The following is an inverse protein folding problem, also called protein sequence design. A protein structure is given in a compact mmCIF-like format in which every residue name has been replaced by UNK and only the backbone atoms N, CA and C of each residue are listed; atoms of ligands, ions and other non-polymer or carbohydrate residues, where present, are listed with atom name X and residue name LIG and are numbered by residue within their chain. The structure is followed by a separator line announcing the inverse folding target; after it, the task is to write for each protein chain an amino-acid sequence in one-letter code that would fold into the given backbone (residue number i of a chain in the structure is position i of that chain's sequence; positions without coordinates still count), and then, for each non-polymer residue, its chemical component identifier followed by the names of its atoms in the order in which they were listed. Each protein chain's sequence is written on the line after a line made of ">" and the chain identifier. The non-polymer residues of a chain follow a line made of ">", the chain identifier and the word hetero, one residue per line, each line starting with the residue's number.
data_IF_943117626231
#
_entry.id   IF_943117626231
#
_cell.length_a   1.000
_cell.length_b   1.000
_cell.length_c   1.000
_cell.angle_alpha   90.00
_cell.angle_beta   90.00
_cell.angle_gamma   90.00
#
_symmetry.space_group_name_H-M   'P 1'
#
loop_
_entity.id
_entity.type
_entity.pdbx_description
1 polymer ?
#
# COMPACT_ATOMS: atom_id res chain seq x y z
N UNK A 1 -24.72 38.55 7.04
CA UNK A 1 -24.19 38.93 5.67
C UNK A 1 -22.62 39.20 5.50
N UNK A 2 -21.95 38.27 5.28
CA UNK A 2 -19.93 38.53 4.98
C UNK A 2 -19.75 39.23 4.08
N UNK A 3 -19.18 40.82 4.41
CA UNK A 3 -19.08 41.73 3.07
C UNK A 3 -18.29 41.56 2.34
N UNK A 4 -17.96 40.41 2.12
CA UNK A 4 -16.57 40.17 1.03
C UNK A 4 -17.62 39.79 -0.39
N UNK A 5 -18.51 39.78 -0.68
CA UNK A 5 -19.16 39.49 -1.68
C UNK A 5 -20.02 41.11 -2.65
N UNK A 6 -19.82 41.77 -1.82
CA UNK A 6 -20.46 43.06 -2.30
C UNK A 6 -19.26 43.96 -2.88
N UNK A 7 -18.08 43.56 -3.23
CA UNK A 7 -17.18 44.09 -3.38
C UNK A 7 -16.35 43.82 -5.51
N UNK A 8 -17.56 42.74 -5.67
CA UNK A 8 -17.54 42.68 -7.70
C UNK A 8 -17.95 44.07 -8.10
N UNK A 9 -18.89 44.51 -7.54
CA UNK A 9 -19.80 45.49 -7.80
C UNK A 9 -18.82 47.03 -7.46
N UNK A 10 -17.86 46.92 -6.90
CA UNK A 10 -17.37 48.32 -6.65
C UNK A 10 -16.51 48.78 -7.91
N UNK A 11 -15.55 47.18 -8.20
CA UNK A 11 -14.41 47.45 -9.10
C UNK A 11 -15.34 47.79 -10.85
N UNK A 12 -16.36 47.60 -11.22
CA UNK A 12 -16.80 48.39 -12.44
C UNK A 12 -17.36 49.55 -12.39
N UNK A 13 -17.15 50.02 -10.74
CA UNK A 13 -17.72 51.45 -10.72
C UNK A 13 -16.67 52.26 -11.13
N UNK A 14 -15.13 52.01 -10.99
CA UNK A 14 -13.58 52.49 -11.09
C UNK A 14 -13.26 52.58 -12.24
N UNK A 15 -14.11 51.77 -12.80
CA UNK A 15 -14.00 51.50 -14.31
C UNK A 15 -14.62 52.76 -15.36
N UNK A 16 -15.30 53.12 -14.88
CA UNK A 16 -16.70 53.85 -15.80
C UNK A 16 -17.67 53.11 -16.51
N UNK A 17 -18.65 53.86 -16.91
CA UNK A 17 -19.88 53.10 -17.50
C UNK A 17 -19.31 52.77 -19.22
N UNK A 18 -19.42 51.55 -19.50
CA UNK A 18 -19.10 50.56 -20.35
C UNK A 18 -17.66 49.98 -20.47
N UNK A 19 -17.35 50.37 -19.15
CA UNK A 19 -15.89 49.08 -19.02
C UNK A 19 -16.27 47.96 -19.11
N UNK A 20 -15.49 47.05 -20.21
CA UNK A 20 -15.61 45.69 -20.24
C UNK A 20 -14.67 44.87 -19.14
N UNK A 21 -14.97 44.45 -18.03
CA UNK A 21 -13.94 43.56 -17.51
C UNK A 21 -14.39 42.22 -18.07
N UNK A 22 -13.00 41.87 -18.23
CA UNK A 22 -12.46 40.31 -18.49
C UNK A 22 -11.89 39.82 -17.45
N UNK A 23 -12.28 38.52 -17.02
CA UNK A 23 -12.16 38.39 -15.94
C UNK A 23 -11.04 37.55 -16.06
N UNK A 24 -10.12 37.81 -15.58
CA UNK A 24 -8.57 36.92 -15.25
C UNK A 24 -8.69 36.30 -14.68
N UNK A 25 -8.42 34.78 -15.06
CA UNK A 25 -8.22 33.97 -14.10
C UNK A 25 -6.72 33.71 -13.98
N UNK A 26 -6.79 32.51 -13.00
CA UNK A 26 -5.09 32.01 -12.73
C UNK A 26 -4.68 31.13 -13.60
N UNK A 27 -3.39 31.48 -14.31
CA UNK A 27 -3.52 30.20 -15.59
C UNK A 27 -2.73 29.06 -14.78
N UNK A 28 -2.57 29.03 -13.19
CA UNK A 28 -1.60 28.18 -12.84
C UNK A 28 -2.25 27.35 -11.75
N UNK A 29 -2.96 26.62 -11.99
CA UNK A 29 -3.01 25.45 -11.08
C UNK A 29 -2.77 25.08 -9.93
N UNK A 30 -3.03 25.27 -8.88
CA UNK A 30 -2.13 24.96 -7.36
C UNK A 30 -2.51 23.30 -7.44
N UNK A 31 -1.69 22.33 -7.53
CA UNK A 31 -1.29 20.92 -7.24
C UNK A 31 -1.58 20.82 -5.58
N UNK A 32 -2.60 20.05 -5.49
CA UNK A 32 -2.40 19.13 -3.87
C UNK A 32 -1.31 18.31 -3.88
N UNK A 33 -0.40 18.33 -3.13
CA UNK A 33 0.32 17.15 -3.05
C UNK A 33 -0.16 16.22 -2.36
N UNK A 34 -0.17 15.25 -3.43
CA UNK A 34 -0.37 13.97 -3.05
C UNK A 34 0.28 12.71 -2.71
N UNK A 35 0.00 12.19 -1.80
CA UNK A 35 1.54 10.98 -1.30
C UNK A 35 1.02 9.96 -1.88
N UNK A 36 1.77 9.62 -2.01
CA UNK A 36 2.02 7.75 -2.64
C UNK A 36 2.02 6.90 -1.46
N UNK A 37 2.01 5.83 -1.71
CA UNK A 37 2.37 4.44 -0.68
C UNK A 37 4.02 4.08 -0.89
N UNK A 38 4.18 3.65 0.12
CA UNK A 38 5.24 3.56 0.25
C UNK A 38 5.45 1.84 -0.32
N UNK A 39 4.92 1.00 0.12
CA UNK A 39 4.57 -0.33 -0.08
C UNK A 39 4.50 -0.59 -1.18
N UNK A 40 3.92 -0.72 -2.41
CA UNK A 40 4.12 -0.73 -4.03
C UNK A 40 5.24 -0.59 -4.11
N UNK A 41 6.62 0.47 -3.74
CA UNK A 41 7.36 0.36 -4.15
C UNK A 41 8.67 -0.61 -4.19
N UNK A 42 8.17 -1.01 -2.44
CA UNK A 42 9.12 -1.96 -1.80
C UNK A 42 8.95 -3.46 -2.05
N UNK A 43 7.70 -4.02 -2.65
CA UNK A 43 7.29 -4.97 -2.17
C UNK A 43 7.81 -5.45 -3.91
N UNK A 44 8.06 -6.46 -3.79
CA UNK A 44 8.82 -7.42 -5.36
C UNK A 44 7.60 -7.57 -6.45
N UNK A 45 7.80 -6.67 -7.78
CA UNK A 45 7.73 -6.93 -8.80
C UNK A 45 7.36 -8.20 -9.81
N UNK A 46 6.29 -8.68 -9.73
CA UNK A 46 6.48 -10.19 -10.86
C UNK A 46 5.29 -9.74 -11.71
N UNK A 47 5.97 -10.58 -13.22
CA UNK A 47 5.15 -10.57 -14.69
C UNK A 47 4.18 -11.80 -14.35
N UNK A 48 2.91 -11.76 -14.72
CA UNK A 48 2.26 -12.28 -14.79
C UNK A 48 1.84 -12.88 -16.00
N UNK A 49 2.04 -14.30 -16.12
CA UNK A 49 2.08 -14.94 -17.34
C UNK A 49 1.02 -15.36 -17.88
N UNK A 50 0.17 -15.72 -17.32
CA UNK A 50 -1.73 -15.83 -17.48
C UNK A 50 -2.44 -15.58 -16.78
N UNK A 51 -3.83 -15.48 -16.50
CA UNK A 51 -5.10 -15.71 -15.94
C UNK A 51 -6.10 -16.67 -15.91
N UNK A 52 -5.70 -17.17 -14.30
CA UNK A 52 -5.34 -16.46 -13.10
C UNK A 52 -3.43 -16.95 -13.25
N UNK A 53 -2.96 -15.79 -12.70
CA UNK A 53 -1.57 -15.97 -12.49
C UNK A 53 -1.27 -17.23 -11.27
N UNK A 54 -0.34 -18.00 -11.60
CA UNK A 54 -0.06 -19.66 -10.96
C UNK A 54 1.66 -19.30 -9.83
N UNK A 55 1.53 -19.70 -8.81
CA UNK A 55 2.44 -19.73 -8.01
C UNK A 55 2.77 -21.21 -7.76
N UNK A 56 3.79 -21.29 -7.07
CA UNK A 56 3.67 -22.20 -5.58
C UNK A 56 4.86 -22.02 -4.10
N UNK A 57 3.95 -22.60 -3.14
CA UNK A 57 4.18 -22.23 -1.86
C UNK A 57 4.80 -23.63 -1.16
N UNK A 58 5.91 -23.19 -0.74
CA UNK A 58 6.37 -24.75 0.01
C UNK A 58 6.06 -23.97 1.47
N UNK A 59 4.99 -25.42 1.49
CA UNK A 59 4.65 -25.56 3.13
C UNK A 59 5.45 -26.24 4.25
N UNK A 60 5.99 -27.11 4.43
CA UNK A 60 6.90 -27.96 4.88
C UNK A 60 8.53 -28.07 4.13
N UNK A 61 9.51 -27.80 4.82
CA UNK A 61 10.89 -27.86 4.75
C UNK A 61 11.10 -29.52 4.60
N UNK A 62 11.71 -30.26 3.58
CA UNK A 62 12.25 -31.79 3.36
C UNK A 62 13.25 -31.73 4.47
N UNK A 63 12.94 -32.18 5.71
CA UNK A 63 13.78 -32.65 6.73
C UNK A 63 13.39 -33.79 6.99
N UNK A 64 14.12 -35.02 7.35
CA UNK A 64 14.38 -36.18 8.03
C UNK A 64 13.55 -35.99 9.48
N UNK A 65 12.61 -37.16 10.25
CA UNK A 65 12.32 -36.65 11.26
C UNK A 65 13.76 -36.99 12.49
N UNK A 66 14.04 -36.31 13.77
CA UNK A 66 14.85 -36.10 14.55
C UNK A 66 15.31 -37.46 14.66
N UNK A 67 14.30 -38.64 14.78
CA UNK A 67 14.44 -40.35 15.39
C UNK A 67 15.05 -41.27 13.94
N UNK A 68 14.75 -40.55 13.16
CA UNK A 68 14.91 -41.16 11.60
C UNK A 68 16.08 -40.46 10.91
N UNK A 69 16.75 -39.51 11.08
CA UNK A 69 17.16 -38.85 10.30
C UNK A 69 18.97 -39.12 10.80
N UNK A 70 19.16 -39.67 11.74
CA UNK A 70 20.22 -40.18 12.09
C UNK A 70 20.19 -42.21 12.51
N UNK A 71 21.14 -42.18 11.70
CA UNK A 71 21.01 -43.73 11.06
C UNK A 71 23.14 -44.44 11.61
N UNK A 72 22.70 -45.70 11.94
CA UNK A 72 23.94 -46.13 12.35
C UNK A 72 25.07 -45.98 11.03
N UNK A 73 26.13 -45.74 11.21
CA UNK A 73 26.84 -45.30 10.26
C UNK A 73 27.85 -46.81 9.74
N UNK A 74 27.65 -47.76 10.39
CA UNK A 74 27.98 -49.01 9.87
C UNK A 74 26.75 -50.04 9.19
N UNK A 75 26.01 -49.04 8.65
CA UNK A 75 24.23 -49.66 8.07
C UNK A 75 23.51 -48.40 7.32
N UNK A 76 24.10 -47.33 7.07
CA UNK A 76 23.73 -45.93 6.15
C UNK A 76 22.22 -46.54 5.16
N UNK A 77 20.96 -46.30 6.01
CA UNK A 77 19.75 -46.03 5.00
C UNK A 77 19.18 -44.88 5.02
N UNK A 78 19.43 -44.39 3.94
CA UNK A 78 19.02 -43.21 3.90
C UNK A 78 17.37 -43.03 3.97
N UNK A 79 16.85 -41.69 4.87
CA UNK A 79 15.90 -41.89 5.29
C UNK A 79 15.19 -40.87 3.62
N UNK A 80 14.05 -41.41 3.38
CA UNK A 80 13.39 -40.44 2.31
C UNK A 80 12.37 -39.24 2.71
N UNK A 81 12.70 -37.94 1.86
CA UNK A 81 11.92 -36.74 2.62
C UNK A 81 11.38 -36.40 1.26
N UNK A 82 10.09 -35.67 1.18
CA UNK A 82 9.57 -34.83 0.41
C UNK A 82 9.14 -33.73 0.63
N UNK A 83 9.56 -32.91 -0.08
CA UNK A 83 9.14 -31.61 0.03
C UNK A 83 7.72 -31.04 -0.09
N UNK A 84 6.74 -30.43 0.45
CA UNK A 84 5.29 -30.07 0.82
C UNK A 84 5.21 -29.07 -0.09
N UNK A 85 4.70 -28.98 -1.47
CA UNK A 85 4.96 -27.91 -2.44
C UNK A 85 3.07 -27.65 -2.43
N UNK A 86 2.43 -26.64 -2.22
CA UNK A 86 1.29 -26.13 -2.91
C UNK A 86 1.33 -25.63 -4.15
N UNK A 87 0.28 -25.66 -5.02
CA UNK A 87 0.06 -24.33 -5.83
C UNK A 87 -1.11 -23.66 -5.32
N UNK A 88 -0.40 -22.43 -5.67
CA UNK A 88 -1.70 -21.82 -5.76
C UNK A 88 -1.79 -20.57 -6.68
N UNK A 89 -3.29 -20.01 -6.98
CA UNK A 89 -3.61 -19.14 -7.87
C UNK A 89 -4.19 -18.18 -7.76
N UNK A 90 -4.00 -16.61 -8.36
CA UNK A 90 -4.41 -15.54 -7.96
C UNK A 90 -4.99 -14.60 -9.31
N UNK A 91 -6.47 -14.56 -9.63
CA UNK A 91 -6.98 -14.11 -10.69
C UNK A 91 -6.43 -12.49 -10.84
N UNK A 92 -6.38 -11.95 -11.88
CA UNK A 92 -5.65 -10.83 -11.31
C UNK A 92 -7.42 -9.76 -12.25
N UNK A 93 -6.88 -8.51 -11.25
CA UNK A 93 -7.96 -7.41 -11.15
C UNK A 93 -7.85 -6.41 -12.43
N UNK A 94 -8.88 -6.03 -12.47
CA UNK A 94 -8.59 -4.35 -13.14
C UNK A 94 -8.65 -3.14 -12.79
N UNK A 95 -7.92 -2.01 -12.71
CA UNK A 95 -8.01 -0.87 -11.66
C UNK A 95 -8.07 0.42 -13.34
N UNK A 96 -9.35 0.18 -13.07
CA UNK A 96 -10.23 1.69 -14.68
C UNK A 96 -9.88 2.71 -13.83
N UNK A 97 -9.57 4.21 -15.24
CA UNK A 97 -10.50 5.16 -14.70
C UNK A 97 -10.42 5.86 -16.02
N UNK A 98 -11.18 6.38 -16.35
CA UNK A 98 -11.73 7.16 -18.11
C UNK A 98 -11.74 8.85 -17.55
N UNK A 99 -11.30 9.36 -18.77
CA UNK A 99 -11.64 11.02 -18.95
C UNK A 99 -12.56 10.74 -19.95
N UNK A 100 -13.29 11.90 -20.25
CA UNK A 100 -14.25 12.24 -21.46
C UNK A 100 -13.67 13.89 -21.65
N UNK A 101 -13.17 13.78 -22.88
CA UNK A 101 -13.43 15.05 -23.34
C UNK A 101 -14.46 15.19 -24.64
N UNK A 102 -15.37 16.60 -25.04
CA UNK A 102 -16.00 16.97 -25.83
C UNK A 102 -14.85 17.58 -27.03
N UNK A 103 -15.47 17.46 -28.46
CA UNK A 103 -14.82 18.06 -29.07
C UNK A 103 -15.17 19.70 -28.33
N UNK A 104 -16.22 20.32 -27.86
CA UNK A 104 -16.38 21.76 -27.86
C UNK A 104 -15.02 22.34 -26.91
N UNK A 105 -15.11 21.11 -25.88
CA UNK A 105 -14.03 21.49 -24.55
C UNK A 105 -13.26 21.55 -25.34
N UNK A 106 -12.45 20.70 -26.38
CA UNK A 106 -11.31 20.80 -26.56
C UNK A 106 -11.09 21.89 -27.75
N UNK A 107 -12.19 22.77 -28.39
CA UNK A 107 -11.65 23.57 -28.91
C UNK A 107 -12.05 25.36 -28.34
N UNK A 108 -12.90 25.34 -27.82
CA UNK A 108 -12.62 26.04 -26.36
C UNK A 108 -11.45 26.40 -25.67
N UNK A 109 -11.18 25.57 -24.81
CA UNK A 109 -9.50 25.55 -24.48
C UNK A 109 -8.20 25.74 -25.61
N UNK A 110 -8.40 25.23 -26.76
CA UNK A 110 -7.55 25.76 -27.70
C UNK A 110 -7.65 27.20 -28.02
N UNK A 111 -8.91 27.83 -28.20
CA UNK A 111 -9.00 29.22 -28.41
C UNK A 111 -8.83 30.48 -27.28
N UNK A 112 -8.67 29.50 -25.86
CA UNK A 112 -7.90 29.81 -24.61
C UNK A 112 -7.14 29.59 -24.31
N UNK A 113 -5.90 29.81 -24.81
CA UNK A 113 -4.39 30.06 -24.55
C UNK A 113 -4.29 29.68 -23.05
N UNK A 114 -4.82 30.10 -22.41
CA UNK A 114 -5.23 30.09 -20.96
C UNK A 114 -5.25 28.29 -20.45
N UNK A 115 -5.94 28.22 -20.68
CA UNK A 115 -6.01 26.56 -20.67
C UNK A 115 -5.52 25.40 -21.68
N UNK A 116 -4.91 25.36 -22.40
CA UNK A 116 -4.23 24.37 -23.31
C UNK A 116 -3.72 23.53 -22.65
N UNK A 117 -3.28 23.74 -22.03
CA UNK A 117 -2.51 22.45 -20.82
C UNK A 117 -3.22 21.54 -19.98
N UNK A 118 -4.60 22.03 -19.79
CA UNK A 118 -5.44 21.64 -18.86
C UNK A 118 -5.82 19.68 -19.42
N UNK A 119 -6.11 19.37 -20.04
CA UNK A 119 -6.40 18.39 -20.61
C UNK A 119 -5.18 17.23 -20.38
N UNK A 120 -4.07 17.52 -20.32
CA UNK A 120 -2.55 17.09 -19.95
C UNK A 120 -2.66 17.01 -18.72
N UNK A 121 -2.99 17.97 -17.79
CA UNK A 121 -3.25 17.84 -16.54
C UNK A 121 -4.24 17.36 -16.11
N UNK A 122 -5.52 16.79 -16.54
CA UNK A 122 -6.58 16.22 -15.77
C UNK A 122 -6.36 14.60 -16.08
N UNK A 123 -5.21 14.39 -17.52
CA UNK A 123 -5.06 13.03 -17.53
C UNK A 123 -3.65 12.84 -16.32
N UNK A 124 -2.86 13.67 -16.28
CA UNK A 124 -2.15 13.26 -15.28
C UNK A 124 -2.85 12.94 -13.83
N UNK A 125 -3.10 13.72 -13.19
CA UNK A 125 -3.94 14.00 -11.95
C UNK A 125 -5.16 12.36 -12.20
N UNK A 126 -5.85 11.73 -13.10
CA UNK A 126 -6.07 10.27 -13.06
C UNK A 126 -5.06 9.38 -13.20
N UNK A 127 -4.20 9.49 -14.16
CA UNK A 127 -2.97 8.56 -13.51
C UNK A 127 -2.74 8.18 -11.99
N UNK A 128 -2.77 9.54 -11.58
CA UNK A 128 -2.42 9.87 -9.80
C UNK A 128 -3.08 9.12 -8.97
N UNK A 129 -4.77 9.39 -9.20
CA UNK A 129 -5.88 9.01 -8.85
C UNK A 129 -5.97 7.59 -9.11
N UNK A 130 -5.56 6.85 -9.93
CA UNK A 130 -5.45 5.30 -10.48
C UNK A 130 -4.55 4.84 -9.32
N UNK A 131 -3.33 5.49 -9.32
CA UNK A 131 -1.99 5.11 -8.62
C UNK A 131 -1.90 5.01 -6.71
N UNK A 132 -2.74 6.35 -6.50
CA UNK A 132 -3.27 6.50 -4.94
C UNK A 132 -4.40 5.34 -4.63
N UNK A 133 -5.03 5.29 -5.74
CA UNK A 133 -6.19 3.85 -5.63
C UNK A 133 -5.35 2.32 -5.32
N UNK A 134 -4.60 2.48 -6.10
CA UNK A 134 -3.84 0.86 -5.97
C UNK A 134 -2.91 1.06 -4.97
N UNK A 135 -2.44 1.80 -4.35
CA UNK A 135 -1.30 1.82 -3.28
C UNK A 135 -2.26 1.61 -2.05
N UNK A 136 -3.78 2.30 -1.44
CA UNK A 136 -4.73 1.66 -0.62
C UNK A 136 -5.09 0.51 -0.97
N UNK A 137 -5.38 0.16 -2.26
CA UNK A 137 -5.78 -1.69 -1.91
C UNK A 137 -5.01 -2.58 -2.21
N UNK A 138 -3.62 -2.16 -2.37
CA UNK A 138 -2.27 -3.12 -2.01
C UNK A 138 -2.55 -3.41 -0.62
N UNK A 139 -2.78 -2.64 0.21
CA UNK A 139 -3.21 -2.98 2.12
C UNK A 139 -4.35 -3.35 2.11
N UNK A 140 -5.50 -2.65 1.70
CA UNK A 140 -7.01 -2.40 2.41
C UNK A 140 -7.91 -2.81 1.07
N UNK A 141 -7.71 -3.82 0.20
CA UNK A 141 -8.21 -4.43 -0.88
C UNK A 141 -9.45 -5.22 -0.24
N UNK A 142 -10.44 -5.33 -0.79
CA UNK A 142 -12.22 -5.54 -0.06
C UNK A 142 -12.30 -7.17 0.43
N UNK A 143 -11.52 -7.78 -1.53
CA UNK A 143 -11.90 -9.09 -1.60
C UNK A 143 -11.56 -10.12 -0.49
N UNK A 144 -11.95 -11.35 -0.53
CA UNK A 144 -11.65 -12.27 1.13
C UNK A 144 -10.95 -13.53 0.46
N UNK A 145 -10.81 -13.49 -0.48
CA UNK A 145 -10.39 -14.98 -1.18
C UNK A 145 -9.17 -14.68 -1.75
N UNK A 146 -8.05 -15.35 -1.84
CA UNK A 146 -7.46 -15.28 -3.42
C UNK A 146 -7.76 -15.96 -4.69
N UNK A 147 -7.64 -17.14 -4.17
CA UNK A 147 -8.65 -18.26 -5.19
C UNK A 147 -10.06 -17.87 -5.96
N UNK A 148 -10.77 -17.54 -4.80
CA UNK A 148 -12.50 -17.32 -4.83
C UNK A 148 -13.11 -16.69 -4.59
N UNK A 149 -12.47 -15.14 -5.63
CA UNK A 149 -12.89 -13.69 -5.36
C UNK A 149 -14.32 -13.39 -5.28
N UNK A 150 -14.41 -12.65 -4.24
CA UNK A 150 -15.90 -12.44 -4.06
C UNK A 150 -16.20 -11.08 -4.48
N UNK A 151 -14.98 -10.01 -4.82
CA UNK A 151 -15.34 -8.45 -5.14
C UNK A 151 -14.14 -8.25 -6.39
N UNK A 152 -14.53 -7.48 -7.06
CA UNK A 152 -13.38 -6.74 -8.32
C UNK A 152 -12.60 -6.53 -8.07
N UNK A 153 -12.21 -5.75 -6.53
CA UNK A 153 -10.76 -5.40 -6.01
C UNK A 153 -9.91 -6.16 -5.99
N UNK A 154 -8.37 -6.23 -5.00
CA UNK A 154 -7.83 -6.74 -4.30
C UNK A 154 -8.17 -7.57 -3.13
N UNK A 155 -7.54 -8.71 -2.66
CA UNK A 155 -7.76 -8.81 -1.57
C UNK A 155 -6.12 -8.47 -0.86
N UNK A 156 -6.61 -7.27 -0.14
CA UNK A 156 -5.57 -6.48 0.41
C UNK A 156 -4.41 -7.59 1.15
N UNK A 157 -3.17 -6.85 1.36
CA UNK A 157 -2.10 -7.58 2.44
C UNK A 157 -2.87 -7.74 3.89
N UNK A 158 -3.54 -6.84 4.48
CA UNK A 158 -4.40 -6.73 5.99
C UNK A 158 -5.32 -8.07 5.70
N UNK A 159 -6.42 -8.18 4.87
CA UNK A 159 -7.38 -9.30 5.09
C UNK A 159 -6.20 -10.46 4.49
N UNK A 160 -5.37 -10.61 4.12
CA UNK A 160 -4.79 -11.70 3.72
C UNK A 160 -3.72 -12.22 5.01
N UNK A 161 -2.90 -11.33 5.92
CA UNK A 161 -1.87 -11.47 6.82
C UNK A 161 -3.03 -11.79 8.08
N UNK A 162 -4.10 -11.42 8.11
CA UNK A 162 -5.30 -11.62 9.15
C UNK A 162 -5.67 -13.02 8.87
N UNK A 163 -5.71 -13.45 7.80
CA UNK A 163 -6.25 -14.79 7.68
C UNK A 163 -5.55 -15.68 7.63
N UNK A 164 -4.19 -15.46 8.14
CA UNK A 164 -2.96 -16.60 8.02
C UNK A 164 -3.01 -16.69 9.86
N UNK A 165 -3.40 -16.18 10.41
CA UNK A 165 -3.89 -16.55 11.84
C UNK A 165 -3.22 -15.90 13.19
N UNK A 166 -2.54 -15.00 12.40
CA UNK A 166 -1.21 -14.62 13.19
C UNK A 166 -0.95 -13.41 13.69
N UNK A 167 -2.07 -12.91 14.56
CA UNK A 167 -2.66 -11.32 15.25
C UNK A 167 -1.98 -11.35 16.65
N UNK A 168 -1.41 -10.30 17.37
CA UNK A 168 -1.16 -9.94 18.31
C UNK A 168 -1.76 -8.78 19.62
N UNK A 169 -2.14 -8.96 20.11
CA UNK A 169 -3.36 -7.42 20.60
C UNK A 169 -2.22 -7.22 21.87
N UNK A 170 -1.48 -5.70 21.70
CA UNK A 170 -1.11 -5.04 22.98
C UNK A 170 -2.29 -4.16 23.53
N UNK A 171 -2.54 -4.30 24.92
CA UNK A 171 -3.42 -3.57 25.85
C UNK A 171 -2.89 -2.46 26.00
N UNK A 172 -3.76 -1.58 26.18
CA UNK A 172 -3.80 -0.06 26.77
C UNK A 172 -2.89 0.38 27.66
N UNK A 173 -2.40 -0.54 28.90
CA UNK A 173 -2.13 -0.42 29.86
C UNK A 173 -0.17 -0.89 29.39
N UNK A 174 -0.11 -2.09 28.36
CA UNK A 174 1.17 -2.77 27.86
C UNK A 174 2.23 -1.27 26.86
N UNK A 175 3.47 -1.81 27.45
CA UNK A 175 4.19 -1.46 26.39
C UNK A 175 4.22 -1.87 24.65
N UNK A 176 4.22 -0.54 24.42
CA UNK A 176 4.43 -1.04 22.78
C UNK A 176 5.31 -1.79 21.98
N UNK A 177 6.72 -1.15 22.53
CA UNK A 177 8.02 -1.60 22.07
C UNK A 177 7.79 -2.98 22.67
N UNK A 178 8.02 -3.02 23.83
CA UNK A 178 7.68 -4.42 24.14
C UNK A 178 7.36 -5.01 23.15
N UNK A 179 6.31 -4.96 23.18
CA UNK A 179 4.88 -6.12 22.34
C UNK A 179 5.58 -6.67 21.13
N UNK A 180 5.80 -5.21 20.25
CA UNK A 180 6.52 -5.20 19.11
C UNK A 180 8.04 -6.36 19.39
N UNK A 181 8.42 -6.37 19.93
CA UNK A 181 10.07 -6.92 20.24
C UNK A 181 9.24 -8.60 20.84
N UNK A 182 8.85 -8.49 20.82
CA UNK A 182 8.23 -10.02 21.42
C UNK A 182 7.73 -10.54 20.57
N UNK A 183 6.86 -10.08 19.63
CA UNK A 183 6.04 -10.40 18.33
C UNK A 183 7.22 -10.76 17.47
N UNK A 184 8.34 -10.07 17.33
CA UNK A 184 9.45 -10.57 16.59
C UNK A 184 9.97 -11.71 16.79
N UNK A 185 10.15 -11.55 18.24
CA UNK A 185 10.98 -12.95 18.82
C UNK A 185 10.25 -14.36 18.51
N UNK A 186 8.64 -14.04 18.49
CA UNK A 186 8.27 -15.17 18.15
C UNK A 186 8.09 -15.45 17.57
N UNK A 187 8.67 -14.86 15.83
CA UNK A 187 8.27 -15.15 14.53
C UNK A 187 10.00 -15.57 14.26
N UNK A 188 10.38 -15.28 14.74
CA UNK A 188 11.96 -15.74 14.81
C UNK A 188 12.40 -17.19 15.07
N UNK A 189 11.89 -17.33 16.34
CA UNK A 189 11.70 -18.74 17.22
C UNK A 189 10.80 -19.66 16.67
N UNK A 190 9.95 -19.00 15.53
CA UNK A 190 9.49 -20.68 14.96
C UNK A 190 10.01 -21.56 14.68
N UNK A 191 9.73 -22.77 15.06
CA UNK A 191 10.40 -23.83 14.75
C UNK A 191 10.63 -24.26 13.10
N UNK A 192 9.41 -23.87 12.88
CA UNK A 192 9.05 -24.81 11.32
C UNK A 192 9.65 -23.88 9.84
N UNK A 193 9.89 -22.57 10.23
CA UNK A 193 10.48 -21.51 9.49
C UNK A 193 11.69 -20.66 9.30
N UNK A 194 11.75 -19.98 11.14
CA UNK A 194 12.80 -19.43 11.10
C UNK A 194 12.97 -18.23 10.34
N UNK A 195 11.73 -17.27 10.13
CA UNK A 195 11.27 -16.27 8.95
C UNK A 195 12.19 -14.90 9.72
N UNK A 196 12.71 -14.45 8.96
CA UNK A 196 12.99 -13.04 9.80
C UNK A 196 12.65 -11.81 9.12
N UNK A 197 11.90 -11.01 9.69
CA UNK A 197 10.79 -10.06 8.80
C UNK A 197 11.85 -8.71 8.59
N UNK A 198 11.45 -8.13 7.53
CA UNK A 198 12.55 -7.44 6.69
C UNK A 198 11.99 -5.76 7.67
N UNK A 199 10.69 -5.50 7.44
CA UNK A 199 10.24 -4.43 8.07
C UNK A 199 8.52 -4.55 8.76
N UNK A 200 8.32 -2.93 9.47
CA UNK A 200 7.41 -2.71 10.12
C UNK A 200 6.74 -2.12 9.67
N UNK A 201 5.38 -2.22 9.18
CA UNK A 201 4.69 -0.98 8.41
C UNK A 201 3.80 -0.41 9.73
N UNK A 202 3.14 0.73 9.99
CA UNK A 202 2.33 1.13 10.61
C UNK A 202 1.92 2.74 10.35
N UNK A 203 0.82 3.09 11.01
CA UNK A 203 0.06 4.39 10.80
C UNK A 203 1.41 5.37 11.41
N UNK A 204 1.00 6.53 10.65
CA UNK A 204 2.01 7.59 11.19
C UNK A 204 1.91 8.23 12.92
N UNK A 205 0.78 7.85 12.75
CA UNK A 205 0.06 8.02 14.72
C UNK A 205 0.89 7.14 15.59
N UNK A 206 0.85 5.69 15.06
CA UNK A 206 1.08 4.85 15.76
C UNK A 206 3.04 4.84 15.97
N UNK A 207 3.61 5.14 15.18
CA UNK A 207 4.94 5.48 15.44
C UNK A 207 5.83 6.93 16.16
N UNK A 208 4.47 7.50 15.80
CA UNK A 208 4.93 9.23 16.95
C UNK A 208 4.47 8.33 18.45
N UNK A 209 3.48 7.59 18.89
CA UNK A 209 3.81 6.52 20.32
C UNK A 209 4.67 5.80 20.25
N UNK A 210 5.51 5.45 19.59
CA UNK A 210 6.33 4.10 19.90
C UNK A 210 7.28 5.25 20.08
N UNK A 211 7.75 6.37 19.17
CA UNK A 211 8.68 7.29 19.74
C UNK A 211 8.84 7.88 20.72
N UNK A 212 8.09 8.74 21.43
CA UNK A 212 7.41 9.01 22.90
C UNK A 212 7.19 7.86 23.72
N UNK A 213 6.71 6.93 23.49
CA UNK A 213 7.57 5.47 24.74
C UNK A 213 8.98 5.58 25.06
N UNK A 214 9.51 5.44 23.55
CA UNK A 214 10.67 5.44 23.64
C UNK A 214 12.02 6.31 24.44
N UNK A 215 11.05 7.74 24.36
CA UNK A 215 12.20 8.75 25.26
C UNK A 215 11.49 8.81 26.34
N UNK A 216 10.29 8.17 26.41
CA UNK A 216 9.54 8.07 27.88
C UNK A 216 10.24 7.81 29.49
N UNK A 217 9.96 6.09 28.64
CA UNK A 217 10.20 4.98 29.32
C UNK A 217 11.71 4.39 29.33
N UNK A 218 11.98 4.12 27.70
CA UNK A 218 13.35 4.12 28.20
C UNK A 218 14.71 5.02 27.51
N UNK A 219 14.25 6.60 27.57
CA UNK A 219 15.12 7.10 27.22
C UNK A 219 16.23 7.06 26.12
N UNK A 220 15.76 6.68 25.13
CA UNK A 220 16.49 6.26 23.99
C UNK A 220 16.12 6.78 22.85
N UNK A 221 16.49 7.33 21.78
CA UNK A 221 16.18 8.15 21.00
C UNK A 221 16.42 6.90 19.87
N UNK A 222 15.27 6.78 18.53
CA UNK A 222 15.74 5.58 17.85
C UNK A 222 16.13 5.80 16.91
N UNK A 223 17.05 5.45 16.17
CA UNK A 223 18.36 5.70 15.06
C UNK A 223 17.35 5.28 13.84
N UNK A 224 17.98 6.48 12.88
CA UNK A 224 17.81 5.68 11.52
C UNK A 224 18.28 5.40 10.64
N UNK A 225 17.70 4.98 9.73
CA UNK A 225 18.43 4.20 8.51
C UNK A 225 17.76 4.71 6.99
N UNK A 226 18.13 5.00 6.50
CA UNK A 226 18.25 5.47 4.80
C UNK A 226 17.58 4.42 4.05
N UNK A 227 16.23 4.16 3.52
CA UNK A 227 16.08 3.19 2.99
C UNK A 227 15.89 3.01 1.33
N UNK A 228 16.09 4.07 1.02
CA UNK A 228 16.75 4.71 -0.60
C UNK A 228 15.67 5.43 -0.56
N UNK A 229 16.00 6.17 -2.26
CA UNK A 229 15.37 7.69 -2.33
C UNK A 229 15.40 8.67 -1.70
N UNK A 230 16.26 8.56 -0.49
CA UNK A 230 16.54 10.00 0.45
C UNK A 230 15.71 10.02 1.88
N UNK A 231 14.97 9.13 1.78
CA UNK A 231 14.15 8.94 3.12
C UNK A 231 14.78 7.64 3.84
N UNK A 232 15.15 8.43 5.21
CA UNK A 232 15.38 8.57 6.27
C UNK A 232 14.06 7.81 7.50
N UNK A 233 14.09 6.60 7.70
CA UNK A 233 12.89 6.17 8.72
C UNK A 233 13.80 5.72 9.68
N UNK A 234 13.18 5.70 11.08
CA UNK A 234 13.39 5.25 12.34
C UNK A 234 13.79 3.91 12.35
N UNK A 235 14.48 3.48 13.31
CA UNK A 235 14.32 1.96 13.33
C UNK A 235 14.34 1.21 14.74
N UNK A 236 13.38 -0.04 14.74
CA UNK A 236 13.46 -0.51 16.35
C UNK A 236 14.67 -1.60 15.94
N UNK A 237 15.50 -1.72 17.00
CA UNK A 237 16.34 -3.14 17.21
C UNK A 237 15.73 -3.82 18.10
N UNK A 238 15.63 -5.11 17.07
CA UNK A 238 14.99 -6.40 17.62
C UNK A 238 15.63 -7.72 17.23
N UNK A 239 15.25 -8.82 18.06
CA UNK A 239 16.08 -9.81 17.96
C UNK A 239 16.40 -10.30 16.24
N UNK A 240 15.57 -9.94 15.10
CA UNK A 240 15.97 -9.91 13.82
C UNK A 240 16.81 -9.13 13.39
N UNK A 241 17.08 -7.94 14.47
CA UNK A 241 18.38 -6.82 14.22
C UNK A 241 17.13 -5.92 13.97
N UNK A 242 17.73 -4.71 13.59
CA UNK A 242 17.19 -3.23 13.34
C UNK A 242 16.47 -3.33 12.20
N UNK A 243 14.67 -3.42 12.60
CA UNK A 243 13.83 -3.19 11.67
C UNK A 243 13.14 -1.77 11.12
N UNK A 244 13.17 -1.24 10.20
CA UNK A 244 12.70 0.28 9.58
C UNK A 244 11.64 -0.15 9.97
N UNK A 245 11.26 1.14 10.92
CA UNK A 245 9.56 1.65 11.13
C UNK A 245 9.38 2.25 9.62
N UNK A 246 8.55 1.81 9.41
CA UNK A 246 7.74 2.20 7.76
C UNK A 246 6.76 2.86 7.99
N UNK A 247 6.35 4.22 7.59
CA UNK A 247 5.23 5.32 7.68
C UNK A 247 4.38 4.65 6.80
N UNK A 248 3.14 4.64 7.03
CA UNK A 248 2.41 4.04 5.89
C UNK A 248 1.08 4.29 5.83
N UNK A 249 0.74 5.80 5.38
CA UNK A 249 -0.61 6.55 5.94
C UNK A 249 -1.82 5.75 5.49
N UNK A 250 -1.66 4.67 4.46
CA UNK A 250 -3.44 4.03 3.77
C UNK A 250 -3.31 3.09 4.99
N UNK A 251 -2.64 2.49 6.06
CA UNK A 251 -2.94 1.97 7.20
C UNK A 251 -4.19 2.88 7.93
N UNK A 252 -5.30 2.50 7.68
CA UNK A 252 -6.25 3.32 9.05
C UNK A 252 -6.48 2.73 10.81
N UNK A 253 -6.57 3.20 11.14
CA UNK A 253 -6.71 2.56 12.45
C UNK A 253 -8.28 3.36 12.89
N UNK A 254 -9.14 2.70 13.89
CA UNK A 254 -9.97 2.71 14.30
C UNK A 254 -9.95 3.74 15.86
N UNK A 255 -10.96 5.01 16.26
CA UNK A 255 -10.84 5.01 17.28
C UNK A 255 -10.43 6.34 17.72
N UNK A 256 -10.23 6.69 18.06
CA UNK A 256 -9.71 7.76 19.11
C UNK A 256 -8.16 7.57 19.73
N UNK A 257 -7.08 7.92 19.05
CA UNK A 257 -5.80 7.62 20.19
C UNK A 257 -5.86 8.31 21.33
N UNK A 258 -5.58 7.55 22.22
CA UNK A 258 -5.69 7.98 23.74
C UNK A 258 -6.46 8.06 24.62
N UNK A 259 -7.83 7.27 23.83
CA UNK A 259 -8.97 7.49 24.38
C UNK A 259 -9.06 5.60 25.28
N UNK A 260 -8.20 5.38 24.99
CA UNK A 260 -8.67 4.05 25.46
C UNK A 260 -8.91 2.71 24.22
N UNK A 261 -9.79 3.07 23.63
CA UNK A 261 -11.06 2.71 22.67
C UNK A 261 -10.16 2.70 21.18
N UNK A 262 -9.12 2.98 20.85
CA UNK A 262 -8.36 2.82 19.85
C UNK A 262 -7.23 1.94 19.93
N UNK A 263 -7.58 1.23 18.54
CA UNK A 263 -7.16 0.13 17.26
C UNK A 263 -6.18 0.29 16.46
N UNK A 264 -4.90 0.42 16.67
CA UNK A 264 -3.74 1.01 16.12
C UNK A 264 -3.41 -0.39 15.32
N UNK A 265 -3.16 -0.82 14.11
CA UNK A 265 -2.76 -1.83 13.62
C UNK A 265 -0.86 -1.53 13.57
N UNK A 266 -0.57 -2.56 13.27
CA UNK A 266 1.10 -2.39 12.81
C UNK A 266 1.48 -4.33 12.42
N UNK A 267 1.87 -4.19 11.16
CA UNK A 267 2.28 -5.13 10.14
C UNK A 267 3.88 -5.38 10.27
N UNK A 268 3.85 -6.78 10.98
CA UNK A 268 5.44 -7.07 10.85
C UNK A 268 5.46 -7.93 9.52
N UNK A 269 6.34 -7.76 8.20
CA UNK A 269 6.52 -8.30 7.31
C UNK A 269 7.93 -8.17 6.85
N UNK A 270 8.00 -9.78 5.96
CA UNK A 270 9.11 -9.97 5.39
C UNK A 270 8.53 -9.92 3.74
N UNK A 271 8.93 -8.81 3.44
CA UNK A 271 9.04 -7.95 1.78
C UNK A 271 9.17 -8.90 1.19
N UNK A 272 10.25 -9.77 0.79
CA UNK A 272 10.72 -10.55 0.19
C UNK A 272 9.29 -11.73 -0.48
N UNK A 273 8.30 -11.73 0.47
CA UNK A 273 7.17 -12.74 0.56
C UNK A 273 6.27 -12.19 -0.02
N UNK A 274 6.05 -10.86 -0.24
CA UNK A 274 5.08 -10.07 -0.95
C UNK A 274 5.28 -9.67 -2.40
N UNK A 275 4.40 -10.58 -3.18
CA UNK A 275 4.54 -9.96 -4.76
C UNK A 275 3.79 -8.99 -5.42
N UNK A 276 3.78 -8.20 -6.33
CA UNK A 276 2.38 -8.13 -6.83
C UNK A 276 3.02 -8.32 -8.92
N UNK A 277 1.70 -9.06 -8.63
CA UNK A 277 1.88 -10.00 -9.99
C UNK A 277 1.03 -9.09 -10.79
N UNK A 278 1.86 -8.42 -12.12
CA UNK A 278 1.10 -7.42 -13.04
C UNK A 278 0.53 -8.04 -14.28
N UNK A 279 0.18 -7.68 -15.23
CA UNK A 279 -0.04 -8.19 -16.68
C UNK A 279 -0.04 -7.09 -17.43
N UNK A 280 0.99 -6.88 -18.29
CA UNK A 280 1.14 -5.91 -19.95
C UNK A 280 2.37 -4.96 -19.05
N UNK A 281 2.21 -3.94 -17.91
CA UNK A 281 2.72 -3.11 -17.23
C UNK A 281 2.93 -3.06 -16.18
N UNK A 282 4.02 -2.95 -15.12
CA UNK A 282 3.33 -2.54 -13.61
C UNK A 282 3.10 -1.13 -13.75
N UNK A 283 3.33 -0.84 -14.64
CA UNK A 283 2.97 1.09 -14.45
C UNK A 283 1.28 1.18 -14.98
N UNK A 284 0.73 2.29 -14.85
CA UNK A 284 -0.77 2.35 -15.63
C UNK A 284 -0.54 2.57 -17.11
N UNK A 285 -1.46 2.01 -18.03
CA UNK A 285 -1.64 1.97 -19.37
C UNK A 285 -2.41 3.17 -19.78
N UNK A 286 -2.08 4.24 -20.76
CA UNK A 286 -3.17 5.18 -21.09
C UNK A 286 -3.65 4.82 -22.56
N UNK A 287 -4.80 4.83 -22.98
CA UNK A 287 -5.69 4.10 -23.93
C UNK A 287 -6.85 5.51 -24.67
N UNK A 288 -6.70 6.05 -25.79
CA UNK A 288 -7.53 6.57 -26.31
C UNK A 288 -8.18 6.32 -27.09
N UNK A 289 -9.87 6.61 -26.67
CA UNK A 289 -10.51 6.04 -27.72
C UNK A 289 -11.07 6.70 -28.21
N UNK A 290 -12.04 6.49 -29.16
CA UNK A 290 -12.93 7.23 -29.75
C UNK A 290 -14.72 6.68 -29.30
N UNK A 291 -15.49 7.77 -28.85
CA UNK A 291 -16.54 7.01 -28.54
C UNK A 291 -17.43 7.16 -29.88
N UNK A 292 -17.81 5.95 -30.48
CA UNK A 292 -18.86 6.08 -31.59
C UNK A 292 -20.05 6.73 -31.58
N UNK A 293 -20.86 7.51 -32.21
CA UNK A 293 -21.45 8.25 -32.60
C UNK A 293 -21.42 9.50 -31.67
N UNK A 294 -20.10 9.94 -30.91
CA UNK A 294 -20.14 10.97 -30.34
C UNK A 294 -18.89 11.86 -31.09
N UNK A 295 -19.10 13.10 -31.03
CA UNK A 295 -18.11 14.21 -31.20
C UNK A 295 -17.23 14.06 -29.75
N UNK A 296 -16.67 13.02 -29.20
CA UNK A 296 -15.82 12.99 -27.70
C UNK A 296 -14.88 12.08 -27.95
N UNK A 297 -13.50 12.30 -27.34
CA UNK A 297 -12.67 11.46 -26.99
C UNK A 297 -12.52 11.34 -25.98
N UNK A 298 -11.69 9.85 -25.77
CA UNK A 298 -11.85 9.19 -24.09
C UNK A 298 -10.73 8.62 -24.12
N UNK A 299 -10.16 9.42 -22.74
CA UNK A 299 -8.70 8.52 -22.26
C UNK A 299 -9.00 7.37 -21.24
N UNK A 300 -8.75 6.39 -21.38
CA UNK A 300 -9.14 5.14 -20.78
C UNK A 300 -7.90 4.90 -19.88
N UNK A 301 -7.34 5.03 -18.24
CA UNK A 301 -6.14 4.86 -17.83
C UNK A 301 -6.63 3.26 -17.10
N UNK A 302 -5.62 2.34 -17.42
CA UNK A 302 -5.63 0.76 -17.13
C UNK A 302 -4.72 0.47 -16.42
N UNK A 303 -4.74 -0.36 -15.41
CA UNK A 303 -3.85 -1.17 -14.66
C UNK A 303 -4.60 -2.31 -14.24
N UNK A 304 -3.95 -3.74 -14.36
CA UNK A 304 -4.14 -5.04 -13.90
C UNK A 304 -2.69 -5.51 -13.32
N UNK A 305 -3.51 -6.56 -12.10
CA UNK A 305 -2.80 -6.91 -11.24
C UNK A 305 -3.56 -7.64 -10.28
N UNK A 306 -2.59 -8.15 -9.24
CA UNK A 306 -3.36 -8.62 -8.03
C UNK A 306 -1.75 -8.68 -7.23
N UNK A 307 -2.26 -8.59 -5.90
CA UNK A 307 -0.95 -8.64 -4.67
C UNK A 307 -1.52 -10.01 -3.90
N UNK A 308 -0.39 -10.08 -3.62
CA UNK A 308 0.08 -11.95 -3.07
C UNK A 308 0.70 -12.10 -1.55
N UNK A 309 0.61 -12.71 -0.70
CA UNK A 309 1.08 -12.73 0.23
C UNK A 309 1.25 -14.04 0.77
N UNK A 310 2.68 -14.30 0.25
CA UNK A 310 3.25 -15.69 0.52
C UNK A 310 3.60 -16.04 1.93
N UNK A 311 3.24 -17.21 2.55
CA UNK A 311 3.33 -17.35 3.55
C UNK A 311 2.57 -16.86 5.14
N UNK A 312 1.37 -16.57 4.77
CA UNK A 312 0.72 -15.08 5.95
C UNK A 312 0.77 -15.54 7.24
N UNK A 313 0.26 -17.31 7.15
CA UNK A 313 0.88 -17.95 8.37
C UNK A 313 1.71 -18.41 9.16
N UNK A 314 3.50 -17.57 8.29
CA UNK A 314 4.25 -18.11 9.20
C UNK A 314 5.74 -16.58 8.98
N UNK A 315 5.27 -15.81 8.20
CA UNK A 315 6.26 -15.09 7.64
C UNK A 315 5.86 -13.70 7.71
N UNK A 316 5.03 -13.33 8.12
CA UNK A 316 3.76 -12.06 8.53
C UNK A 316 3.01 -12.17 10.20
N UNK A 317 2.96 -10.90 10.69
CA UNK A 317 2.31 -11.15 12.05
C UNK A 317 1.52 -9.57 11.91
N UNK A 318 0.12 -9.76 12.16
CA UNK A 318 -0.70 -8.23 12.31
C UNK A 318 -0.41 -8.11 14.40
N UNK A 319 -0.01 -7.00 14.57
CA UNK A 319 0.07 -6.53 15.62
C UNK A 319 -1.12 -5.06 16.15
N UNK A 320 -1.74 -5.77 16.78
CA UNK A 320 -3.38 -4.69 17.23
C UNK A 320 -2.54 -3.87 18.58
N UNK A 321 -2.62 -2.41 18.24
CA UNK A 321 -2.45 -1.83 19.63
C UNK A 321 -3.68 -1.30 20.32
N UNK A 322 -4.05 -1.50 21.14
CA UNK A 322 -4.94 -0.32 22.14
C UNK A 322 -4.31 0.88 22.76
N UNK A 323 -5.29 2.05 22.58
CA UNK A 323 -4.51 3.15 23.02
C UNK A 323 -6.15 4.07 23.20
#
# INVERSE_FOLDING_TARGET
>A
MNPMFTNIHAAADFLGPGAIEVPLYQTEILDIVRRRGIFGQRIKQVPATGHPSRYFEETAIPAPSASAGFVDPRNIVAPVVTPTRVEASVPLKALVAQINYSLFDTEVGQQQSQFAYLQAKDLADTVDGVLRTHDVALWNGSDSSLSAPTTSQYFGAVGQIAGGGNTTTIGTSASIVDGLKSTVAQMVANSSFGVRPTAIYANPVLLDLIDREMKSEFNVVLQTKDIGAGFTVKTLSTQAGDLPLIPEWTLGYTGTPGSGSAVLPAYIVTEDLIEYHWLGDPNPRVFRLGVPGSLAAQHVVVKFGAVVVKGANYAHYQVLVDR
#
